data_IF_760538725727
#
_entry.id   IF_760538725727
#
_cell.length_a   1.000
_cell.length_b   1.000
_cell.length_c   1.000
_cell.angle_alpha   90.00
_cell.angle_beta   90.00
_cell.angle_gamma   90.00
#
_symmetry.space_group_name_H-M   'P 1'
#
loop_
_entity.id
_entity.type
_entity.pdbx_description
1 polymer ?
#
# COMPACT_ATOMS: atom_id res chain seq x y z
N UNK A 1 12.86 -11.49 -3.26
CA UNK A 1 14.49 -11.66 -3.47
C UNK A 1 14.06 -13.01 -1.84
N UNK A 2 15.20 -14.12 -2.17
CA UNK A 2 14.84 -15.41 -1.22
C UNK A 2 16.22 -15.30 -0.56
N UNK A 3 16.02 -15.73 0.56
CA UNK A 3 16.80 -15.61 1.76
C UNK A 3 17.00 -16.70 2.38
N UNK A 4 17.88 -17.47 2.69
CA UNK A 4 17.79 -18.77 3.57
C UNK A 4 16.20 -19.68 3.38
N UNK A 5 16.09 -19.72 1.93
CA UNK A 5 14.79 -19.95 2.03
C UNK A 5 13.64 -19.25 2.11
N UNK A 6 13.53 -18.45 2.33
CA UNK A 6 12.54 -17.66 3.11
C UNK A 6 12.37 -16.27 1.85
N UNK A 7 10.68 -15.91 1.48
CA UNK A 7 10.47 -14.91 0.54
C UNK A 7 10.77 -13.45 1.49
N UNK A 8 11.59 -12.49 0.95
CA UNK A 8 11.80 -10.89 1.56
C UNK A 8 11.14 -10.58 0.89
N UNK A 9 10.25 -9.69 1.48
CA UNK A 9 9.99 -8.42 0.77
C UNK A 9 10.85 -7.38 0.75
N UNK A 10 11.41 -6.65 -0.31
CA UNK A 10 12.60 -5.64 -0.28
C UNK A 10 11.92 -4.38 -1.06
N UNK A 11 12.51 -2.83 -1.02
CA UNK A 11 12.79 -1.69 -1.35
C UNK A 11 11.16 -1.47 -1.46
N UNK A 12 9.92 -1.49 -0.17
CA UNK A 12 9.03 -0.50 0.03
C UNK A 12 8.50 0.47 -0.18
N UNK A 13 10.00 1.51 0.41
CA UNK A 13 9.73 3.13 0.61
C UNK A 13 8.72 3.60 -0.13
N UNK A 14 8.41 3.38 -1.72
CA UNK A 14 7.60 4.20 -2.08
C UNK A 14 6.41 3.30 -2.73
N UNK A 15 6.48 2.20 -1.68
CA UNK A 15 4.93 1.54 -2.00
C UNK A 15 3.37 2.27 -1.82
N UNK A 16 3.33 3.02 -1.09
CA UNK A 16 2.01 4.14 -0.20
C UNK A 16 2.22 5.29 -0.98
N UNK A 17 3.04 5.75 -2.17
CA UNK A 17 2.79 7.09 -3.16
C UNK A 17 3.64 8.16 -2.37
N UNK A 18 2.80 8.38 -0.99
CA UNK A 18 3.29 9.83 -0.07
C UNK A 18 4.84 10.05 0.80
N UNK A 19 5.53 9.49 -0.14
CA UNK A 19 7.02 9.50 -0.02
C UNK A 19 7.47 10.65 -0.35
N UNK A 20 7.12 11.27 -0.89
CA UNK A 20 7.78 12.83 -1.71
C UNK A 20 6.33 13.87 -1.26
N UNK A 21 5.75 13.50 -0.37
CA UNK A 21 4.72 14.70 0.94
C UNK A 21 3.23 14.06 0.74
N UNK A 22 2.62 14.72 1.27
CA UNK A 22 1.24 14.30 1.78
C UNK A 22 1.13 15.20 1.46
N UNK A 23 -0.44 15.26 0.50
CA UNK A 23 -1.48 16.08 -0.76
C UNK A 23 -3.06 15.79 0.02
N UNK A 24 -2.63 15.03 1.28
CA UNK A 24 -4.65 14.32 1.39
C UNK A 24 -5.04 13.07 1.03
N UNK A 25 -3.74 12.45 0.55
CA UNK A 25 -4.29 11.24 -0.28
C UNK A 25 -4.81 10.58 -0.90
N UNK A 26 -5.93 11.69 -1.09
CA UNK A 26 -7.47 11.12 -1.99
C UNK A 26 -6.93 10.77 -3.41
N UNK A 27 -6.04 11.95 -4.35
CA UNK A 27 -5.86 11.91 -5.76
C UNK A 27 -4.68 10.68 -6.21
N UNK A 28 -3.98 9.81 -5.10
CA UNK A 28 -3.16 8.70 -5.48
C UNK A 28 -3.68 7.28 -4.83
N UNK A 29 -4.99 7.40 -3.79
CA UNK A 29 -5.40 6.62 -3.70
C UNK A 29 -5.62 5.11 -4.43
N UNK A 30 -6.27 5.88 -5.19
CA UNK A 30 -6.80 4.77 -6.89
C UNK A 30 -5.41 4.79 -7.65
N UNK A 31 -4.43 5.15 -8.08
CA UNK A 31 -3.16 4.70 -8.81
C UNK A 31 -3.14 2.98 -9.19
N UNK A 32 -3.11 3.09 -10.19
CA UNK A 32 -2.89 2.13 -10.95
C UNK A 32 -1.64 1.36 -10.96
N UNK A 33 -0.81 1.73 -10.80
CA UNK A 33 1.19 1.92 -10.84
C UNK A 33 1.09 0.82 -12.48
N UNK A 34 1.20 2.04 -13.19
CA UNK A 34 0.96 1.36 -14.97
C UNK A 34 2.62 0.79 -15.16
N UNK A 35 3.81 1.54 -14.82
CA UNK A 35 5.43 0.49 -14.72
C UNK A 35 4.88 -1.29 -14.25
N UNK A 36 4.14 -1.82 -13.71
CA UNK A 36 3.82 -2.82 -12.88
C UNK A 36 4.28 -3.83 -13.93
N UNK A 37 4.04 -3.58 -15.14
CA UNK A 37 4.41 -4.15 -16.35
C UNK A 37 5.72 -4.49 -16.75
N UNK A 38 6.61 -3.67 -16.22
CA UNK A 38 8.17 -4.11 -15.64
C UNK A 38 8.68 -4.58 -14.83
N UNK A 39 8.17 -5.32 -14.05
CA UNK A 39 7.89 -5.85 -12.75
C UNK A 39 8.85 -7.33 -13.38
N UNK A 40 9.48 -8.00 -13.12
CA UNK A 40 10.65 -9.24 -13.05
C UNK A 40 10.01 -10.17 -12.62
N UNK A 41 8.80 -9.98 -11.70
CA UNK A 41 8.38 -11.50 -11.35
C UNK A 41 6.40 -11.73 -11.75
N UNK A 42 6.27 -10.65 -12.78
CA UNK A 42 4.93 -10.84 -13.06
C UNK A 42 4.64 -11.34 -14.10
N UNK A 43 5.63 -12.33 -14.86
CA UNK A 43 4.75 -13.49 -16.03
C UNK A 43 5.08 -14.89 -14.82
N UNK A 44 5.09 -14.82 -13.82
CA UNK A 44 4.74 -16.03 -13.08
C UNK A 44 3.80 -15.51 -11.88
N UNK A 45 3.38 -14.34 -12.09
CA UNK A 45 2.42 -13.84 -10.75
C UNK A 45 0.32 -14.39 -11.50
N UNK A 46 0.16 -15.79 -11.26
CA UNK A 46 -0.56 -16.46 -11.84
C UNK A 46 -1.96 -16.22 -11.10
N UNK A 47 -1.87 -16.30 -9.90
CA UNK A 47 -2.91 -15.91 -8.50
C UNK A 47 -3.22 -15.03 -8.02
N UNK A 48 -3.04 -13.87 -9.19
CA UNK A 48 -3.34 -12.21 -8.48
C UNK A 48 -5.04 -11.86 -8.11
N UNK A 49 -5.59 -12.82 -8.68
CA UNK A 49 -6.93 -12.58 -8.58
C UNK A 49 -7.50 -13.47 -6.96
N UNK A 50 -7.03 -14.20 -6.62
CA UNK A 50 -7.10 -15.44 -5.46
C UNK A 50 -6.27 -14.47 -4.43
N UNK A 51 -4.89 -13.94 -4.74
CA UNK A 51 -4.29 -13.21 -3.69
C UNK A 51 -5.54 -12.11 -3.38
N UNK A 52 -5.72 -11.18 -4.23
CA UNK A 52 -6.35 -10.36 -4.12
C UNK A 52 -8.02 -10.28 -3.08
N UNK A 53 -8.86 -11.74 -3.14
CA UNK A 53 -9.85 -11.91 -2.46
C UNK A 53 -9.35 -12.83 -1.28
N UNK A 54 -8.28 -13.33 -1.39
CA UNK A 54 -7.85 -13.84 -0.03
C UNK A 54 -7.06 -12.02 1.27
N UNK A 55 -6.43 -11.64 0.73
CA UNK A 55 -5.77 -10.25 1.46
C UNK A 55 -6.71 -9.51 1.47
N UNK A 56 -7.37 -8.62 0.53
CA UNK A 56 -8.57 -8.15 1.28
C UNK A 56 -9.83 -8.39 2.38
N UNK A 57 -9.52 -9.61 2.45
CA UNK A 57 -10.42 -10.08 3.35
C UNK A 57 -10.02 -10.28 4.66
N UNK A 58 -8.84 -9.80 4.68
CA UNK A 58 -7.96 -10.22 6.18
C UNK A 58 -7.38 -8.70 6.37
N UNK A 59 -7.63 -7.39 5.85
CA UNK A 59 -7.42 -6.24 5.96
C UNK A 59 -8.48 -5.62 6.48
N UNK A 60 -9.24 -5.15 7.06
CA UNK A 60 -10.03 -4.37 7.53
C UNK A 60 -9.31 -2.76 7.94
N UNK A 61 -10.47 -2.06 8.45
CA UNK A 61 -10.04 -1.15 9.15
C UNK A 61 -9.44 -0.82 10.77
N UNK A 62 -9.78 -2.09 11.05
CA UNK A 62 -9.14 -2.49 12.51
C UNK A 62 -7.73 -2.85 12.80
N UNK A 63 -7.38 -4.00 11.38
CA UNK A 63 -6.29 -4.35 11.72
C UNK A 63 -5.47 -3.27 10.75
N UNK A 64 -5.68 -2.42 9.89
CA UNK A 64 -5.02 -1.41 9.40
C UNK A 64 -4.58 -0.37 10.63
N UNK A 65 -5.37 0.26 11.23
CA UNK A 65 -5.46 1.07 12.43
C UNK A 65 -4.30 0.56 13.66
N UNK A 66 -4.39 -0.90 13.51
CA UNK A 66 -3.36 -1.44 14.94
C UNK A 66 -2.29 -1.39 14.23
N UNK A 67 -1.54 -1.47 12.89
CA UNK A 67 -0.67 -1.20 12.08
C UNK A 67 0.16 -0.12 12.50
N UNK A 68 -0.57 0.76 11.87
CA UNK A 68 -0.07 2.53 12.14
C UNK A 68 -0.05 2.71 12.84
N UNK A 69 -0.92 2.45 14.54
CA UNK A 69 -0.24 2.38 16.02
C UNK A 69 1.09 2.01 16.15
N UNK A 70 1.73 1.17 15.29
CA UNK A 70 2.83 0.79 15.66
C UNK A 70 4.08 1.70 15.37
N UNK A 71 3.97 3.00 13.95
CA UNK A 71 4.57 3.75 14.19
C UNK A 71 5.01 4.72 15.28
N UNK A 72 6.20 5.17 15.45
CA UNK A 72 6.64 5.85 16.94
C UNK A 72 6.16 7.18 15.87
N UNK A 73 6.18 8.28 17.14
CA UNK A 73 5.70 9.80 17.19
C UNK A 73 7.00 9.95 16.52
N UNK A 74 7.81 9.47 17.67
CA UNK A 74 9.42 10.28 16.32
C UNK A 74 9.57 10.17 14.81
N UNK A 75 8.82 8.88 14.24
CA UNK A 75 8.86 9.14 13.09
C UNK A 75 7.79 10.07 12.10
N UNK A 76 6.80 10.59 13.49
CA UNK A 76 5.77 11.40 12.54
C UNK A 76 5.85 13.32 13.07
N UNK A 77 7.16 13.27 13.56
CA UNK A 77 7.50 14.63 13.50
C UNK A 77 7.69 15.18 12.25
N UNK A 78 7.25 15.73 11.47
CA UNK A 78 7.86 15.90 10.09
C UNK A 78 6.43 17.14 9.77
N UNK A 79 6.65 17.63 7.96
CA UNK A 79 5.79 19.01 7.77
C UNK A 79 4.53 19.10 7.99
N UNK A 80 4.34 20.39 8.86
CA UNK A 80 2.81 20.81 9.34
C UNK A 80 1.42 20.28 8.40
N UNK A 81 1.64 19.39 8.19
CA UNK A 81 0.51 18.86 7.73
C UNK A 81 -0.83 18.93 8.38
N UNK A 82 -0.76 18.27 9.62
CA UNK A 82 -0.91 17.77 11.05
C UNK A 82 -0.81 18.39 12.38
N UNK A 83 -1.48 18.93 12.87
CA UNK A 83 -1.48 19.20 14.32
C UNK A 83 -0.75 18.28 15.60
N UNK A 84 -1.36 16.93 15.33
CA UNK A 84 -0.44 15.72 16.25
C UNK A 84 -0.58 14.51 15.72
N UNK A 85 0.29 13.83 16.25
CA UNK A 85 0.90 12.37 15.78
C UNK A 85 -0.16 11.44 15.63
N UNK A 86 -1.31 11.74 16.29
CA UNK A 86 -2.33 10.99 16.31
C UNK A 86 -3.58 11.70 15.32
N UNK A 87 -3.56 12.43 14.83
CA UNK A 87 -4.26 13.30 13.47
C UNK A 87 -3.78 12.60 12.30
N UNK A 88 -2.22 12.90 12.22
CA UNK A 88 -1.22 11.65 11.00
C UNK A 88 -1.80 10.46 10.89
N UNK A 89 -1.64 9.34 12.13
CA UNK A 89 -2.08 8.16 11.90
C UNK A 89 -3.89 7.94 11.22
N UNK A 90 -4.52 8.46 12.11
CA UNK A 90 -5.82 8.89 11.55
C UNK A 90 -5.59 8.84 9.91
N UNK A 91 -5.43 9.78 9.54
CA UNK A 91 -5.01 10.72 8.10
C UNK A 91 -4.96 9.31 6.98
N UNK A 92 -3.46 8.16 7.48
CA UNK A 92 -3.07 7.41 7.40
C UNK A 92 -3.62 5.87 7.00
N UNK A 93 -4.77 5.94 8.15
CA UNK A 93 -5.79 4.66 8.22
C UNK A 93 -6.42 5.12 7.38
N UNK A 94 -7.23 6.42 6.67
CA UNK A 94 -8.45 6.48 6.17
C UNK A 94 -7.62 6.23 4.71
N UNK A 95 -6.70 7.09 4.07
CA UNK A 95 -5.95 6.88 3.37
C UNK A 95 -5.55 5.30 2.54
N UNK A 96 -5.07 4.22 3.80
CA UNK A 96 -5.08 2.90 3.34
C UNK A 96 -6.17 2.27 2.91
N UNK A 97 -7.75 2.65 4.04
CA UNK A 97 -9.12 1.96 3.99
C UNK A 97 -9.38 2.10 2.33
N UNK A 98 -8.85 3.68 2.00
CA UNK A 98 -9.44 4.29 0.70
C UNK A 98 -8.53 3.45 -0.13
N UNK A 99 -7.38 2.96 -0.18
CA UNK A 99 -6.59 2.66 -1.39
C UNK A 99 -6.99 1.03 -1.38
N UNK A 100 -7.61 0.21 -0.26
CA UNK A 100 -8.02 -0.74 0.07
C UNK A 100 -9.56 -1.12 -0.72
N UNK A 101 -10.03 -0.33 -0.92
CA UNK A 101 -11.59 0.34 -1.67
C UNK A 101 -11.41 0.21 -3.00
N UNK A 102 -9.98 1.21 -3.66
CA UNK A 102 -10.25 1.36 -5.10
C UNK A 102 -9.01 0.35 -5.83
N UNK A 103 -8.70 -1.01 -5.03
CA UNK A 103 -7.34 -1.73 -5.29
C UNK A 103 -7.63 -2.13 -6.74
N UNK A 104 -8.91 -2.40 -7.19
CA UNK A 104 -9.13 -3.15 -8.29
C UNK A 104 -8.52 -2.00 -9.64
N UNK A 105 -8.00 -0.61 -9.35
CA UNK A 105 -7.52 0.17 -10.33
C UNK A 105 -5.68 -0.90 -10.51
N UNK A 106 -4.93 -1.17 -9.42
CA UNK A 106 -4.07 -1.73 -9.50
C UNK A 106 -4.21 -3.13 -9.60
N UNK A 107 -4.84 -4.00 -8.73
CA UNK A 107 -5.19 -5.45 -9.18
C UNK A 107 -5.10 -5.62 -11.31
N UNK A 108 -6.29 -4.88 -11.31
CA UNK A 108 -6.79 -4.88 -12.71
C UNK A 108 -5.46 -4.49 -13.73
N UNK A 109 -4.67 -3.67 -13.76
CA UNK A 109 -3.84 -2.91 -14.38
C UNK A 109 -2.58 -4.43 -14.14
N UNK A 110 -2.29 -4.97 -13.07
CA UNK A 110 -1.51 -6.28 -13.21
C UNK A 110 -1.63 -7.32 -13.78
N UNK A 111 -3.37 -7.30 -13.89
CA UNK A 111 -3.72 -8.63 -14.31
C UNK A 111 -3.27 -8.66 -15.94
N UNK A 112 -3.74 -7.26 -16.88
CA UNK A 112 -3.71 -6.84 -18.02
C UNK A 112 -2.45 -6.55 -18.61
N UNK A 113 -1.42 -6.70 -17.60
CA UNK A 113 0.07 -6.32 -17.92
C UNK A 113 0.77 -7.65 -18.20
N UNK A 114 -0.09 -8.41 -17.70
CA UNK A 114 0.62 -9.83 -17.16
C UNK A 114 -0.24 -10.75 -18.83
N UNK A 115 -1.00 -10.54 -19.72
CA UNK A 115 -2.03 -11.12 -20.98
C UNK A 115 -1.03 -9.98 -22.17
#
# INVERSE_FOLDING_TARGET
>A
LMWQRRLQLIDRGAALYFHRGWDGGNAIAGNAFKLIKDHVLLPWADALAEADALLSQKLDREVLASIVEQVPDAWLEGPAAFAAPAEQRAAYVDYLVQRLALRDAFVQEAVHART
#
